data_IF_027299512597
#
_entry.id   IF_027299512597
#
_cell.length_a   1.000
_cell.length_b   1.000
_cell.length_c   1.000
_cell.angle_alpha   90.00
_cell.angle_beta   90.00
_cell.angle_gamma   90.00
#
_symmetry.space_group_name_H-M   'P 1'
#
loop_
_entity.id
_entity.type
_entity.pdbx_description
1 polymer ?
#
# COMPACT_ATOMS: atom_id res chain seq x y z
N UNK A 1 26.23 43.84 1.04
CA UNK A 1 25.83 42.67 0.47
C UNK A 1 25.14 41.80 1.05
N UNK A 2 23.89 41.53 1.71
CA UNK A 2 23.23 40.90 2.33
C UNK A 2 22.26 39.60 1.67
N UNK A 3 23.16 38.82 1.69
CA UNK A 3 22.45 36.84 0.65
C UNK A 3 21.10 37.25 1.51
N UNK A 4 19.97 36.85 0.89
CA UNK A 4 19.21 36.43 1.40
C UNK A 4 18.73 34.91 0.67
N UNK A 5 19.13 34.12 1.86
CA UNK A 5 18.76 32.98 1.88
C UNK A 5 17.09 32.11 1.66
N UNK A 6 16.51 32.34 0.52
CA UNK A 6 15.18 32.11 0.10
C UNK A 6 15.23 30.32 0.55
N UNK A 7 14.70 30.09 1.55
CA UNK A 7 14.38 28.61 2.22
C UNK A 7 13.18 28.49 0.94
N UNK A 8 13.38 27.32 0.18
CA UNK A 8 12.16 26.47 -0.58
C UNK A 8 11.31 25.78 0.36
N UNK A 9 10.00 26.36 0.81
CA UNK A 9 9.35 25.26 1.83
C UNK A 9 8.91 24.32 0.79
N UNK A 10 9.21 23.02 1.67
CA UNK A 10 8.63 21.78 0.99
C UNK A 10 7.30 22.11 0.78
N UNK A 11 6.38 21.96 0.04
CA UNK A 11 5.18 21.99 -0.35
C UNK A 11 4.91 20.55 0.57
N UNK A 12 4.08 20.49 1.50
CA UNK A 12 3.31 19.37 2.09
C UNK A 12 1.91 18.97 0.91
N UNK A 13 2.83 18.24 0.92
CA UNK A 13 1.35 17.06 -0.38
C UNK A 13 -0.04 17.04 0.73
N UNK A 14 -1.01 17.35 0.08
CA UNK A 14 -2.40 17.11 0.27
C UNK A 14 -2.62 16.00 1.26
N UNK A 15 -3.12 15.65 2.06
CA UNK A 15 -3.59 14.67 3.26
C UNK A 15 -4.58 13.83 2.45
N UNK A 16 -3.64 12.57 2.63
CA UNK A 16 -4.48 11.61 1.96
C UNK A 16 -5.45 11.14 2.01
N UNK A 17 -7.09 10.84 1.25
CA UNK A 17 -8.30 10.69 1.64
C UNK A 17 -8.05 9.13 1.73
N UNK A 18 -9.76 9.06 2.46
CA UNK A 18 -10.24 7.37 1.97
C UNK A 18 -10.37 7.00 1.00
N UNK A 19 -10.76 7.49 -0.09
CA UNK A 19 -10.81 7.21 -1.38
C UNK A 19 -8.93 6.62 -1.95
N UNK A 20 -8.30 7.68 -1.81
CA UNK A 20 -6.72 7.10 -2.44
C UNK A 20 -6.38 5.95 -1.57
N UNK A 21 -6.80 5.96 -0.38
CA UNK A 21 -6.37 4.64 0.33
C UNK A 21 -7.41 2.96 -0.08
N UNK A 22 -8.57 3.20 -0.47
CA UNK A 22 -9.21 2.80 -1.20
C UNK A 22 -8.71 1.98 -2.73
N UNK A 23 -8.47 3.19 -3.36
CA UNK A 23 -7.64 2.83 -4.49
C UNK A 23 -7.11 2.07 -4.29
N UNK A 24 -5.57 2.50 -3.92
CA UNK A 24 -4.20 1.71 -3.55
C UNK A 24 -4.79 0.44 -3.11
N UNK A 25 -5.39 0.11 -2.21
CA UNK A 25 -5.81 -1.13 -1.71
C UNK A 25 -6.76 -2.07 -2.30
N UNK A 26 -7.49 -1.26 -3.42
CA UNK A 26 -7.93 -2.36 -4.52
C UNK A 26 -7.54 -2.59 -5.92
N UNK A 27 -6.10 -2.00 -6.13
CA UNK A 27 -5.26 -2.21 -7.02
C UNK A 27 -4.23 -3.36 -6.24
N UNK A 28 -3.73 -3.39 -4.73
CA UNK A 28 -2.84 -4.43 -4.47
C UNK A 28 -4.10 -6.29 -4.43
N UNK A 29 -5.14 -5.89 -4.39
CA UNK A 29 -5.96 -6.91 -4.06
C UNK A 29 -6.36 -7.41 -5.88
N UNK A 30 -6.67 -6.41 -6.72
CA UNK A 30 -6.79 -6.85 -7.96
C UNK A 30 -5.80 -7.11 -8.66
N UNK A 31 -4.40 -7.16 -7.69
CA UNK A 31 -3.47 -7.73 -8.63
C UNK A 31 -2.97 -9.36 -8.32
N UNK A 32 -3.81 -9.71 -7.47
CA UNK A 32 -3.67 -11.19 -6.31
C UNK A 32 -3.78 -11.99 -7.57
N UNK A 33 -4.62 -12.30 -8.34
CA UNK A 33 -5.24 -13.17 -9.02
C UNK A 33 -3.95 -13.22 -10.34
N UNK A 34 -3.05 -11.80 -11.16
CA UNK A 34 -2.59 -12.16 -11.93
C UNK A 34 -0.94 -12.37 -11.12
N UNK A 35 -0.58 -12.32 -10.26
CA UNK A 35 0.80 -12.47 -9.24
C UNK A 35 1.24 -11.43 -9.65
N UNK A 36 1.06 -9.93 -10.06
CA UNK A 36 1.44 -8.82 -10.50
C UNK A 36 1.92 -8.20 -9.04
N UNK A 37 3.40 -8.68 -9.38
CA UNK A 37 3.84 -7.78 -7.74
C UNK A 37 4.12 -6.43 -7.70
N UNK A 38 3.45 -5.15 -9.06
CA UNK A 38 3.62 -4.48 -9.17
C UNK A 38 3.48 -3.19 -7.96
N UNK A 39 1.84 -3.05 -7.65
CA UNK A 39 1.19 -2.46 -6.18
C UNK A 39 1.84 -3.13 -5.10
N UNK A 40 2.20 -4.12 -4.96
CA UNK A 40 3.22 -4.86 -3.94
C UNK A 40 4.37 -3.78 -3.42
N UNK A 41 5.55 -3.74 -4.13
CA UNK A 41 6.48 -2.93 -4.51
C UNK A 41 6.36 -1.89 -3.98
N UNK A 42 5.14 -1.42 -4.77
CA UNK A 42 5.31 0.63 -4.57
C UNK A 42 4.57 1.08 -2.83
N UNK A 43 3.34 0.59 -2.76
CA UNK A 43 2.61 0.59 -1.55
C UNK A 43 3.37 0.26 -0.02
N UNK A 44 3.89 -0.94 -0.35
CA UNK A 44 4.69 -1.40 1.18
C UNK A 44 5.50 -0.75 1.47
N UNK A 45 5.97 -0.17 2.87
CA UNK A 45 6.98 0.69 2.97
C UNK A 45 8.56 -0.40 3.65
N UNK A 46 9.91 -0.17 2.71
CA UNK A 46 10.66 -1.04 2.78
C UNK A 46 11.25 -1.64 4.36
N UNK A 47 10.48 -0.90 5.29
CA UNK A 47 10.69 -1.80 6.72
C UNK A 47 9.31 -2.47 7.16
N UNK A 48 8.01 -2.59 6.05
CA UNK A 48 7.02 -3.37 6.56
C UNK A 48 7.58 -4.41 7.08
N UNK A 49 6.10 -4.79 8.17
CA UNK A 49 6.19 -6.44 8.90
C UNK A 49 5.12 -6.45 8.49
N UNK A 50 4.36 -7.95 7.58
CA UNK A 50 3.61 -8.27 7.57
C UNK A 50 3.32 -9.74 7.69
N UNK A 51 2.23 -9.79 8.80
CA UNK A 51 1.84 -11.12 9.27
C UNK A 51 0.84 -11.84 8.38
N UNK A 52 0.62 -13.63 7.93
CA UNK A 52 -0.29 -13.84 7.36
C UNK A 52 -1.08 -14.75 8.39
N UNK A 53 -2.12 -15.70 8.17
CA UNK A 53 -3.22 -16.92 8.70
C UNK A 53 -2.58 -18.16 9.16
N UNK A 54 -1.20 -18.25 8.56
CA UNK A 54 -0.59 -19.42 8.75
C UNK A 54 0.43 -19.13 9.40
N UNK A 55 1.02 -18.42 10.15
CA UNK A 55 1.80 -17.78 11.24
C UNK A 55 2.76 -16.95 10.99
N UNK A 56 3.61 -16.85 9.17
CA UNK A 56 4.24 -16.33 9.12
C UNK A 56 4.63 -14.82 9.45
N UNK A 57 5.86 -14.32 9.63
CA UNK A 57 5.94 -12.96 9.42
C UNK A 57 7.19 -12.72 8.26
N UNK A 58 6.57 -11.41 7.63
CA UNK A 58 7.62 -11.16 6.24
C UNK A 58 8.25 -9.74 6.43
N UNK A 59 9.14 -9.61 6.16
CA UNK A 59 9.30 -8.72 5.42
C UNK A 59 9.09 -7.99 3.92
N UNK A 60 9.35 -7.10 3.17
CA UNK A 60 8.80 -6.45 2.18
C UNK A 60 9.15 -7.41 1.09
N UNK A 61 10.71 -7.88 1.11
CA UNK A 61 10.96 -8.79 0.05
C UNK A 61 10.63 -10.39 0.04
N UNK A 62 10.30 -10.84 1.34
CA UNK A 62 9.88 -11.91 1.34
C UNK A 62 7.87 -11.52 0.66
N UNK A 63 7.40 -11.09 0.84
CA UNK A 63 6.20 -10.66 0.77
C UNK A 63 5.98 -10.67 -0.46
N UNK A 64 6.73 -9.56 -1.30
CA UNK A 64 6.51 -9.21 -2.42
C UNK A 64 7.01 -10.53 -3.33
N UNK A 65 7.84 -11.81 -2.96
CA UNK A 65 8.16 -12.70 -3.25
C UNK A 65 7.13 -13.64 -3.59
N UNK A 66 6.25 -13.80 -2.68
CA UNK A 66 5.29 -15.11 -2.21
C UNK A 66 3.89 -14.44 -2.87
N UNK A 67 3.52 -13.20 -4.01
CA UNK A 67 2.86 -12.89 -4.51
C UNK A 67 3.40 -13.80 -6.08
N UNK A 68 2.50 -14.27 -6.43
CA UNK A 68 2.46 -15.39 -7.75
C UNK A 68 1.06 -15.51 -7.97
N UNK A 69 1.05 -16.31 -8.83
CA UNK A 69 -0.36 -16.52 -9.98
C UNK A 69 -1.42 -17.32 -9.28
N UNK A 70 -2.41 -17.38 -9.31
CA UNK A 70 -3.08 -18.28 -8.69
C UNK A 70 -3.11 -19.74 -9.58
N UNK A 71 -3.21 -20.69 -8.93
CA UNK A 71 -3.27 -22.09 -10.16
C UNK A 71 -3.91 -21.88 -11.08
N UNK A 72 -4.10 -22.40 -12.58
CA UNK A 72 -4.35 -22.42 -13.30
C UNK A 72 -5.85 -23.49 -13.38
N UNK A 73 -6.62 -22.42 -14.09
CA UNK A 73 -8.26 -22.80 -13.64
C UNK A 73 -8.88 -21.89 -12.28
N UNK A 74 -8.17 -21.38 -11.65
CA UNK A 74 -8.96 -20.34 -10.53
C UNK A 74 -8.78 -19.30 -10.90
N UNK A 75 -9.98 -18.63 -10.51
CA UNK A 75 -9.99 -16.70 -11.21
C UNK A 75 -10.70 -16.62 -9.90
N UNK A 76 -10.53 -15.08 -9.56
CA UNK A 76 -11.44 -14.24 -8.27
C UNK A 76 -11.16 -13.01 -8.65
N UNK A 77 -11.99 -12.28 -7.58
CA UNK A 77 -12.48 -10.42 -7.22
C UNK A 77 -12.56 -10.46 -6.11
N UNK A 78 -11.40 -9.90 -5.47
CA UNK A 78 -11.74 -9.00 -4.12
C UNK A 78 -12.06 -7.77 -4.32
N UNK A 79 -13.17 -7.39 -3.69
CA UNK A 79 -13.63 -6.21 -3.48
C UNK A 79 -13.78 -5.87 -1.93
N UNK A 80 -13.29 -4.50 -1.71
CA UNK A 80 -13.53 -3.16 -0.42
C UNK A 80 -14.95 -3.10 -0.40
N UNK A 81 -15.14 -3.52 0.57
CA UNK A 81 -16.60 -3.45 1.47
C UNK A 81 -16.52 -2.64 2.64
N UNK A 82 -17.71 -1.76 2.69
CA UNK A 82 -17.79 -0.82 4.77
C UNK A 82 -16.43 -0.78 5.07
N UNK A 83 -15.57 0.19 3.95
CA UNK A 83 -14.43 0.52 4.66
C UNK A 83 -14.70 1.55 5.51
N UNK A 84 -13.89 2.02 6.64
CA UNK A 84 -13.44 2.76 7.63
C UNK A 84 -12.36 3.09 7.65
N UNK A 85 -11.73 4.49 7.63
CA UNK A 85 -10.43 5.10 7.55
C UNK A 85 -10.51 6.15 9.08
N UNK A 86 -9.36 6.02 9.76
CA UNK A 86 -8.95 7.17 10.44
C UNK A 86 -7.83 7.50 10.33
N UNK A 87 -8.28 9.11 9.95
CA UNK A 87 -7.09 9.39 9.71
C UNK A 87 -5.89 10.79 10.68
N UNK A 88 -5.17 10.33 11.17
CA UNK A 88 -3.96 11.77 12.00
C UNK A 88 -3.03 12.07 11.00
N UNK A 89 -2.00 13.09 11.70
CA UNK A 89 -1.68 13.89 10.62
C UNK A 89 -0.47 13.31 9.81
N UNK A 90 0.00 12.57 10.23
CA UNK A 90 1.37 11.64 9.62
C UNK A 90 0.86 10.21 9.25
N UNK A 91 -0.45 9.55 9.14
CA UNK A 91 -0.94 7.96 9.97
C UNK A 91 -2.20 8.08 9.45
N UNK A 92 -2.47 7.31 8.19
CA UNK A 92 -3.99 6.92 8.34
C UNK A 92 -3.68 5.21 7.89
N UNK A 93 -5.27 4.73 8.63
CA UNK A 93 -5.60 3.50 9.17
C UNK A 93 -6.74 3.07 8.12
N UNK A 94 -6.60 1.88 7.21
CA UNK A 94 -7.93 1.76 6.16
C UNK A 94 -8.15 -0.09 7.20
N UNK A 95 -9.65 -0.24 7.39
CA UNK A 95 -10.26 -1.28 8.22
C UNK A 95 -11.22 -1.39 7.47
#
# INVERSE_FOLDING_TARGET
MLASTIALAAEKDAPITEQELVRRTQELYDAVAAGNQAPWKQYFADDCIFSDEKGRTMDKSKLVADITPLPTGYCGVIKLEHVQSRIYEEVAILS
#
